data_IF_803000544939
#
_entry.id   IF_803000544939
#
_cell.length_a   1.000
_cell.length_b   1.000
_cell.length_c   1.000
_cell.angle_alpha   90.00
_cell.angle_beta   90.00
_cell.angle_gamma   90.00
#
_symmetry.space_group_name_H-M   'P 1'
#
loop_
_entity.id
_entity.type
_entity.pdbx_description
1 polymer ?
#
# COMPACT_ATOMS: atom_id res chain seq x y z
N UNK A 1 -5.62 5.97 -3.53
CA UNK A 1 -5.16 5.50 -2.41
C UNK A 1 -3.98 4.89 -3.25
N UNK A 2 -2.41 5.36 -2.57
CA UNK A 2 -1.15 4.62 -2.91
C UNK A 2 -1.47 3.20 -2.47
N UNK A 3 -0.31 2.51 -3.24
CA UNK A 3 0.12 1.16 -2.50
C UNK A 3 1.35 0.79 -2.39
N UNK A 4 1.59 0.23 -1.24
CA UNK A 4 3.21 -0.06 -0.66
C UNK A 4 3.27 -0.99 -1.54
N UNK A 5 4.39 -2.00 -2.26
CA UNK A 5 5.12 -2.97 -2.47
C UNK A 5 5.50 -3.67 -0.50
N UNK A 6 4.82 -4.66 -0.49
CA UNK A 6 5.37 -5.56 0.49
C UNK A 6 6.76 -5.77 1.00
N UNK A 7 8.04 -5.41 -0.07
CA UNK A 7 8.57 -6.21 0.16
C UNK A 7 10.08 -4.54 0.26
N UNK A 8 9.86 -3.91 -0.86
CA UNK A 8 10.84 -2.67 -1.03
C UNK A 8 10.30 -1.42 -0.66
N UNK A 9 8.98 -1.44 0.38
CA UNK A 9 8.31 -0.22 0.72
C UNK A 9 7.92 0.89 -0.11
N UNK A 10 8.11 0.80 -1.62
CA UNK A 10 8.20 1.81 -2.50
C UNK A 10 6.75 1.91 -2.53
N UNK A 11 6.00 3.32 -2.63
CA UNK A 11 4.67 3.80 -3.11
C UNK A 11 4.82 3.42 -4.60
N UNK A 12 3.79 2.58 -5.37
CA UNK A 12 3.37 1.83 -6.41
C UNK A 12 2.45 2.56 -6.93
N UNK A 13 3.14 3.21 -8.24
CA UNK A 13 2.37 3.94 -9.04
C UNK A 13 1.30 3.30 -9.98
N UNK A 14 0.08 3.80 -10.25
CA UNK A 14 -0.73 3.25 -11.01
C UNK A 14 -0.79 1.86 -12.21
N UNK A 15 0.65 2.54 -12.93
CA UNK A 15 1.18 1.58 -14.23
C UNK A 15 1.66 0.35 -12.92
N UNK A 16 2.30 0.09 -12.30
CA UNK A 16 2.70 -0.95 -11.92
C UNK A 16 1.70 -1.91 -10.70
N UNK A 17 0.75 -1.26 -10.64
CA UNK A 17 -0.65 -1.32 -9.90
C UNK A 17 -1.23 -2.64 -11.08
N UNK A 18 -1.69 -2.12 -12.27
CA UNK A 18 -2.09 -2.61 -13.50
C UNK A 18 -1.32 -3.54 -13.90
N UNK A 19 -0.30 -3.91 -13.84
CA UNK A 19 0.71 -4.81 -14.09
C UNK A 19 1.13 -6.04 -13.02
N UNK A 20 0.32 -5.79 -11.85
CA UNK A 20 0.60 -6.66 -10.53
C UNK A 20 1.66 -6.93 -10.47
N UNK A 21 2.38 -5.91 -10.97
CA UNK A 21 4.11 -6.17 -10.28
C UNK A 21 4.90 -5.02 -10.00
N UNK A 22 5.89 -5.15 -9.07
CA UNK A 22 6.90 -3.68 -8.64
C UNK A 22 7.86 -3.74 -9.40
N UNK A 23 8.25 -2.96 -9.77
CA UNK A 23 9.79 -2.87 -10.30
C UNK A 23 10.98 -3.75 -9.52
N UNK A 24 10.95 -4.05 -8.17
CA UNK A 24 11.64 -5.19 -7.45
C UNK A 24 10.84 -6.94 -7.91
N UNK A 25 10.37 -6.81 -8.65
CA UNK A 25 9.39 -8.32 -9.35
C UNK A 25 8.56 -8.78 -8.05
N UNK A 26 8.56 -8.02 -7.43
CA UNK A 26 7.17 -8.46 -6.13
C UNK A 26 5.91 -8.05 -6.61
N UNK A 27 4.40 -8.86 -6.16
CA UNK A 27 3.12 -8.76 -6.34
C UNK A 27 2.74 -8.55 -5.38
N UNK A 28 3.09 -8.60 -4.14
CA UNK A 28 2.30 -8.36 -3.03
C UNK A 28 2.32 -6.70 -2.75
N UNK A 29 0.93 -6.63 -2.55
CA UNK A 29 0.98 -4.52 -2.18
C UNK A 29 -0.26 -4.62 -1.37
N UNK A 30 0.64 -3.80 -0.15
CA UNK A 30 -0.55 -3.11 0.97
C UNK A 30 -1.16 -2.13 0.49
N UNK A 31 -2.44 -1.50 0.65
CA UNK A 31 -3.21 -0.42 0.53
C UNK A 31 -2.77 0.60 1.75
N UNK A 32 -2.42 1.76 1.27
CA UNK A 32 -2.86 2.81 2.72
C UNK A 32 -3.73 2.79 2.88
N UNK A 33 -3.85 2.83 4.12
CA UNK A 33 -5.21 3.22 4.90
C UNK A 33 -4.62 4.85 5.08
N UNK A 34 -6.14 5.91 4.69
CA UNK A 34 -6.15 7.66 5.12
C UNK A 34 -6.49 7.32 6.86
N UNK A 35 -5.47 8.06 6.90
CA UNK A 35 -5.36 8.50 8.41
C UNK A 35 -6.84 9.08 9.05
N UNK A 36 -7.64 7.86 9.17
CA UNK A 36 -9.31 8.25 9.99
C UNK A 36 -9.13 8.03 11.42
N UNK A 37 -8.73 9.40 11.72
CA UNK A 37 -8.39 9.54 13.48
C UNK A 37 -9.93 8.84 13.85
N UNK A 38 -10.09 7.54 14.57
CA UNK A 38 -10.94 6.79 15.23
C UNK A 38 -10.66 7.09 16.96
N UNK A 39 -11.45 7.70 17.48
CA UNK A 39 -12.07 7.87 18.98
C UNK A 39 -11.84 6.53 19.49
N UNK A 40 -11.43 5.63 20.15
CA UNK A 40 -11.83 4.61 20.95
C UNK A 40 -11.34 4.64 22.55
N UNK A 41 -12.94 4.56 22.86
CA UNK A 41 -12.96 4.93 24.25
C UNK A 41 -12.36 3.63 25.23
N UNK A 42 -11.16 4.29 25.65
CA UNK A 42 -10.21 3.17 26.88
C UNK A 42 -11.39 2.81 27.88
N UNK A 43 -11.75 1.65 27.81
CA UNK A 43 -12.38 1.29 29.16
C UNK A 43 -11.30 0.39 30.32
#
# INVERSE_FOLDING_TARGET
>A
MPYICARCGREVTPEELEKFQCLCGYRVFIKVRPAVVKEVLAR
#
